data_IF_095502927720
#
_entry.id   IF_095502927720
#
_cell.length_a   1.000
_cell.length_b   1.000
_cell.length_c   1.000
_cell.angle_alpha   90.00
_cell.angle_beta   90.00
_cell.angle_gamma   90.00
#
_symmetry.space_group_name_H-M   'P 1'
#
loop_
_entity.id
_entity.type
_entity.pdbx_description
1 polymer ?
#
# COMPACT_ATOMS: atom_id res chain seq x y z
N UNK A 1 6.92 16.83 10.15
CA UNK A 1 7.22 15.61 9.43
C UNK A 1 6.16 14.73 9.62
N UNK A 2 6.22 13.69 8.36
CA UNK A 2 5.23 13.21 8.20
C UNK A 2 5.13 11.85 9.12
N UNK A 3 3.82 11.31 9.29
CA UNK A 3 3.76 9.95 10.55
C UNK A 3 3.72 8.98 10.10
N UNK A 4 5.23 8.27 9.96
CA UNK A 4 5.47 7.01 8.98
C UNK A 4 5.09 5.97 10.19
N UNK A 5 4.91 5.07 9.90
CA UNK A 5 4.56 4.07 10.32
C UNK A 5 5.55 2.38 9.91
N UNK A 6 4.93 1.32 11.16
CA UNK A 6 5.41 0.04 10.16
C UNK A 6 4.25 -0.80 9.31
N UNK A 7 4.60 -0.64 8.18
CA UNK A 7 3.68 -1.24 6.88
C UNK A 7 3.43 -0.15 5.70
N UNK A 8 4.19 0.95 6.14
CA UNK A 8 3.67 2.38 5.52
C UNK A 8 4.56 2.09 3.94
N UNK A 9 3.81 2.48 2.79
CA UNK A 9 4.69 2.66 1.58
C UNK A 9 5.53 4.07 1.55
N UNK A 10 7.11 3.79 1.13
CA UNK A 10 7.73 4.93 0.82
C UNK A 10 8.21 4.89 -0.50
N UNK A 11 8.88 5.79 -0.43
CA UNK A 11 10.38 6.10 -1.93
C UNK A 11 11.54 6.60 -1.44
N UNK A 12 12.71 6.41 -1.42
CA UNK A 12 13.99 6.44 -1.38
C UNK A 12 14.30 7.71 -2.51
N UNK A 13 14.67 9.03 -1.83
CA UNK A 13 15.03 9.70 -2.27
C UNK A 13 16.08 10.15 -3.59
N UNK A 14 17.10 8.92 -3.34
CA UNK A 14 18.11 8.31 -3.83
C UNK A 14 18.51 6.95 -3.85
N UNK A 15 17.93 6.67 -4.86
CA UNK A 15 17.79 4.96 -5.31
C UNK A 15 19.26 4.16 -5.30
N UNK A 16 19.77 5.06 -6.44
CA UNK A 16 21.41 4.25 -6.38
C UNK A 16 21.74 4.40 -5.97
N UNK A 17 21.90 5.02 -4.90
CA UNK A 17 22.58 5.28 -3.08
C UNK A 17 22.45 4.14 -2.38
N UNK A 18 21.34 3.49 -2.47
CA UNK A 18 21.11 2.46 -1.83
C UNK A 18 21.31 0.89 -2.08
N UNK A 19 21.80 0.27 -1.97
CA UNK A 19 21.84 -1.00 -1.86
C UNK A 19 20.50 -2.11 -1.99
N UNK A 20 19.05 -2.04 -3.14
CA UNK A 20 18.36 -2.41 -2.60
C UNK A 20 18.07 -3.52 -3.48
N UNK A 21 17.35 -4.66 -3.25
CA UNK A 21 16.99 -5.94 -4.06
C UNK A 21 16.24 -5.26 -5.00
N UNK A 22 16.99 -5.53 -6.42
CA UNK A 22 15.86 -5.13 -7.29
C UNK A 22 14.89 -6.41 -7.46
N UNK A 23 13.32 -5.90 -7.41
CA UNK A 23 12.32 -7.12 -7.77
C UNK A 23 12.23 -6.92 -9.24
N UNK A 24 12.65 -8.15 -9.62
CA UNK A 24 11.95 -8.83 -11.29
C UNK A 24 13.10 -7.33 -12.53
N UNK A 25 13.69 -7.38 -12.02
CA UNK A 25 14.64 -6.22 -13.16
C UNK A 25 13.72 -4.98 -13.27
N UNK A 26 12.75 -4.52 -13.25
CA UNK A 26 12.17 -3.61 -13.05
C UNK A 26 12.46 -2.37 -11.87
N UNK A 27 13.21 -1.26 -12.01
CA UNK A 27 13.29 0.25 -11.27
C UNK A 27 12.46 0.73 -10.69
N UNK A 28 11.78 -0.14 -9.61
CA UNK A 28 10.46 1.16 -8.68
C UNK A 28 11.08 0.90 -7.50
N UNK A 29 10.82 2.31 -7.47
CA UNK A 29 10.84 3.01 -6.17
C UNK A 29 9.83 3.10 -5.33
N UNK A 30 9.24 1.44 -4.45
CA UNK A 30 8.20 1.64 -3.58
C UNK A 30 8.64 0.70 -2.70
N UNK A 31 8.55 1.14 -1.32
CA UNK A 31 9.01 -0.03 -0.36
C UNK A 31 7.92 0.46 0.89
N UNK A 32 7.85 -1.17 2.00
CA UNK A 32 7.14 -0.99 2.32
C UNK A 32 8.61 -1.04 3.52
N UNK A 33 7.79 -0.12 4.91
CA UNK A 33 8.58 0.05 6.15
C UNK A 33 8.44 -1.48 6.83
N UNK A 34 9.67 -1.93 7.27
CA UNK A 34 9.91 -3.07 8.24
C UNK A 34 9.74 -2.90 9.61
N UNK A 35 10.37 -1.64 9.63
CA UNK A 35 10.92 -1.36 11.46
C UNK A 35 11.08 -0.03 11.21
N UNK A 36 10.95 1.21 12.29
CA UNK A 36 11.00 2.44 12.38
C UNK A 36 11.98 2.80 13.41
N UNK A 37 12.69 3.59 13.66
CA UNK A 37 13.55 3.92 14.34
C UNK A 37 13.67 5.34 14.50
N UNK A 38 14.20 6.02 16.06
CA UNK A 38 14.08 7.80 15.59
C UNK A 38 14.87 8.06 14.72
N UNK A 39 16.17 7.54 13.64
CA UNK A 39 17.16 8.40 12.92
C UNK A 39 16.98 7.46 11.49
N UNK A 40 16.33 6.09 11.93
CA UNK A 40 16.49 5.09 10.26
C UNK A 40 15.30 4.73 10.28
N UNK A 41 14.95 3.98 9.20
CA UNK A 41 14.12 3.08 8.84
C UNK A 41 14.92 2.18 8.09
N UNK A 42 14.10 0.89 8.57
CA UNK A 42 14.31 -0.51 7.86
C UNK A 42 12.79 -1.32 6.94
N UNK A 43 13.73 -0.91 5.85
CA UNK A 43 12.97 -1.41 4.63
C UNK A 43 13.01 -2.70 4.32
N UNK A 44 11.50 -3.55 3.56
CA UNK A 44 11.57 -5.09 3.52
C UNK A 44 12.83 -5.40 1.80
N UNK A 45 13.41 -6.14 1.84
CA UNK A 45 13.82 -5.90 1.17
C UNK A 45 15.01 -5.58 0.23
N UNK A 46 15.20 -4.42 1.72
CA UNK A 46 16.72 -3.47 1.50
C UNK A 46 17.84 -4.26 2.97
N UNK A 47 19.18 -4.51 2.96
CA UNK A 47 19.78 -4.56 4.25
C UNK A 47 20.05 -3.36 4.81
N UNK A 48 20.59 -2.40 4.30
CA UNK A 48 20.74 -1.02 4.62
C UNK A 48 19.75 -0.24 5.46
N UNK A 49 20.33 0.43 6.80
CA UNK A 49 19.06 1.26 7.27
C UNK A 49 19.29 2.62 6.73
N UNK A 50 18.12 2.96 6.50
CA UNK A 50 18.52 4.05 5.54
C UNK A 50 17.63 5.39 6.65
N UNK A 51 18.63 6.58 6.55
CA UNK A 51 18.24 7.53 7.23
C UNK A 51 16.40 8.26 7.16
N UNK A 52 16.19 8.59 8.00
CA UNK A 52 14.57 9.00 8.02
C UNK A 52 14.71 10.30 6.97
N UNK A 53 15.66 11.39 7.14
CA UNK A 53 15.91 12.14 5.97
C UNK A 53 15.94 11.55 4.15
N UNK A 54 16.06 10.41 4.25
CA UNK A 54 16.23 10.01 2.97
C UNK A 54 15.25 9.23 2.56
N UNK A 55 14.40 9.29 3.20
CA UNK A 55 12.92 8.63 2.42
C UNK A 55 11.52 9.87 2.41
N UNK A 56 11.01 9.37 1.43
CA UNK A 56 9.77 10.22 1.01
C UNK A 56 8.25 9.79 0.87
N UNK A 57 6.94 10.53 0.78
CA UNK A 57 6.01 9.96 1.15
C UNK A 57 5.30 9.69 -0.67
N UNK A 58 4.98 8.67 -0.82
CA UNK A 58 4.51 7.98 -2.03
C UNK A 58 3.00 8.94 -2.78
N UNK A 59 3.15 10.23 -3.65
CA UNK A 59 1.91 10.82 -3.97
C UNK A 59 1.15 9.71 -4.71
N UNK A 60 -0.34 10.54 -4.40
CA UNK A 60 -1.73 9.23 -5.44
C UNK A 60 -1.68 10.23 -6.74
N UNK A 61 -1.03 9.56 -7.84
CA UNK A 61 -1.29 10.00 -8.70
C UNK A 61 -1.09 9.27 -10.07
N UNK A 62 -1.19 7.80 -9.64
CA UNK A 62 -1.35 6.97 -10.91
C UNK A 62 -0.11 7.01 -11.37
N UNK A 63 1.07 7.17 -11.33
CA UNK A 63 2.80 7.38 -11.69
C UNK A 63 3.67 6.53 -10.60
N UNK A 64 3.60 6.93 -9.17
CA UNK A 64 4.38 6.81 -8.52
C UNK A 64 3.36 5.45 -7.35
N UNK A 65 2.24 5.65 -7.41
CA UNK A 65 2.19 4.62 -6.73
C UNK A 65 1.29 3.57 -7.75
N UNK A 66 1.71 3.11 -9.15
CA UNK A 66 1.58 2.93 -10.04
C UNK A 66 1.91 0.84 -9.77
N UNK A 67 2.59 0.87 -8.67
CA UNK A 67 2.78 -0.86 -8.48
C UNK A 67 1.71 -0.79 -7.16
N UNK A 68 1.10 -0.37 -6.58
CA UNK A 68 0.15 -0.60 -5.39
C UNK A 68 -1.29 -1.09 -6.01
N UNK A 69 -1.74 -2.70 -5.68
CA UNK A 69 -3.04 -3.27 -5.85
C UNK A 69 -3.42 -3.14 -4.38
N UNK A 70 -5.04 -3.09 -4.52
CA UNK A 70 -5.69 -3.70 -3.42
C UNK A 70 -5.99 -5.39 -3.58
N UNK A 71 -5.92 -5.99 -2.38
CA UNK A 71 -6.30 -7.13 -1.99
C UNK A 71 -6.37 -7.61 -0.62
N UNK A 72 -8.00 -7.24 -0.28
CA UNK A 72 -8.09 -7.09 1.02
C UNK A 72 -8.27 -8.21 1.49
N UNK A 73 -8.37 -8.92 2.98
CA UNK A 73 -8.71 -9.86 3.36
C UNK A 73 -10.08 -10.08 3.54
N UNK A 74 -10.69 -11.18 2.80
CA UNK A 74 -12.02 -11.02 2.81
C UNK A 74 -12.72 -12.49 3.78
N UNK A 75 -13.29 -11.53 4.75
CA UNK A 75 -13.93 -12.59 6.06
C UNK A 75 -14.79 -13.38 6.03
N UNK A 76 -14.98 -14.44 5.40
CA UNK A 76 -15.75 -15.29 4.94
C UNK A 76 -17.32 -15.19 4.48
N UNK A 77 -17.36 -15.37 3.09
CA UNK A 77 -18.27 -15.63 2.41
C UNK A 77 -19.58 -17.02 3.31
N UNK A 78 -20.33 -16.37 3.58
CA UNK A 78 -21.58 -17.65 4.03
C UNK A 78 -21.85 -18.19 2.89
N UNK A 79 -21.44 -19.45 3.05
CA UNK A 79 -21.59 -20.79 1.79
C UNK A 79 -22.97 -21.56 2.51
N UNK A 80 -23.45 -21.72 2.00
CA UNK A 80 -24.68 -22.88 2.09
C UNK A 80 -24.28 -24.24 1.56
N UNK A 81 -25.00 -25.30 2.21
CA UNK A 81 -24.66 -26.60 1.84
C UNK A 81 -24.77 -26.80 0.35
N UNK A 82 -23.89 -26.51 -0.12
CA UNK A 82 -24.97 -27.15 -2.01
C UNK A 82 -24.17 -25.67 -3.19
N UNK A 83 -24.10 -24.53 -2.17
CA UNK A 83 -23.43 -23.14 -3.15
C UNK A 83 -22.10 -23.74 -3.63
N UNK A 84 -21.69 -23.01 -4.70
CA UNK A 84 -20.49 -22.70 -5.53
C UNK A 84 -19.51 -22.17 -4.35
N UNK A 85 -18.40 -22.20 -3.54
CA UNK A 85 -17.26 -21.59 -2.96
C UNK A 85 -16.99 -20.76 -3.45
N UNK A 86 -16.79 -19.13 -3.64
CA UNK A 86 -16.65 -17.96 -3.93
C UNK A 86 -15.13 -17.79 -4.34
N UNK A 87 -14.78 -18.35 -5.45
CA UNK A 87 -13.08 -17.96 -5.73
C UNK A 87 -13.42 -16.51 -6.01
N UNK A 88 -12.50 -15.63 -5.15
CA UNK A 88 -12.11 -14.30 -5.27
C UNK A 88 -10.56 -14.61 -6.22
N UNK A 89 -10.99 -13.77 -7.42
CA UNK A 89 -9.20 -13.71 -7.98
C UNK A 89 -8.54 -12.43 -8.01
N UNK A 90 -7.28 -12.58 -7.92
CA UNK A 90 -6.98 -11.28 -7.34
C UNK A 90 -6.34 -10.36 -8.37
N UNK A 91 -6.95 -8.90 -7.84
CA UNK A 91 -6.83 -7.75 -8.81
C UNK A 91 -5.66 -7.32 -8.91
N UNK A 92 -4.85 -7.68 -9.88
CA UNK A 92 -3.77 -6.71 -10.22
C UNK A 92 -4.17 -5.42 -10.25
N UNK A 93 -5.09 -4.70 -10.65
CA UNK A 93 -5.13 -3.41 -11.54
C UNK A 93 -4.42 -2.41 -9.65
N UNK A 94 -4.87 -1.10 -10.51
CA UNK A 94 -4.60 0.09 -9.94
C UNK A 94 -5.25 -0.05 -8.67
N UNK A 95 -4.77 0.23 -7.31
CA UNK A 95 -5.52 0.37 -6.04
C UNK A 95 -6.97 1.25 -6.48
N UNK A 96 -6.13 2.53 -6.94
CA UNK A 96 -7.13 3.59 -6.60
C UNK A 96 -8.76 3.70 -7.39
N UNK A 97 -8.39 2.69 -8.58
CA UNK A 97 -9.36 2.16 -9.32
C UNK A 97 -9.97 1.09 -9.09
N UNK A 98 -9.63 -0.12 -8.15
CA UNK A 98 -10.41 -0.67 -7.56
C UNK A 98 -11.24 -0.51 -6.67
N UNK A 99 -10.51 0.75 -5.76
CA UNK A 99 -11.38 1.74 -4.77
C UNK A 99 -13.21 2.08 -5.46
N UNK A 100 -13.16 1.90 -6.54
CA UNK A 100 -14.81 2.31 -6.78
C UNK A 100 -15.36 1.00 -6.73
N UNK A 101 -14.89 0.01 -6.52
CA UNK A 101 -15.80 -1.22 -6.74
C UNK A 101 -15.90 -1.69 -5.22
N UNK A 102 -15.39 -0.98 -3.65
CA UNK A 102 -15.28 -1.16 -2.71
C UNK A 102 -16.23 -0.28 -1.70
N UNK A 103 -17.07 -0.23 -1.41
CA UNK A 103 -17.76 0.51 -0.81
C UNK A 103 -18.10 0.49 1.02
N UNK A 104 -17.80 1.66 1.60
CA UNK A 104 -18.50 1.18 2.97
C UNK A 104 -18.88 2.43 3.10
N UNK A 105 -20.86 1.91 3.75
CA UNK A 105 -22.14 2.92 4.13
C UNK A 105 -22.70 3.00 2.48
N UNK A 106 -22.47 4.43 2.01
CA UNK A 106 -23.01 4.88 0.87
C UNK A 106 -21.62 5.28 -0.20
N UNK A 107 -20.56 5.40 0.61
CA UNK A 107 -19.28 5.61 -0.47
C UNK A 107 -18.25 4.41 -0.83
N UNK A 108 -17.99 4.85 -2.32
CA UNK A 108 -16.88 4.21 -2.70
C UNK A 108 -15.44 4.65 -1.95
N UNK A 109 -14.41 3.76 -1.84
CA UNK A 109 -13.36 4.05 -0.94
C UNK A 109 -12.76 5.06 -1.99
N UNK A 110 -12.77 5.20 -3.09
CA UNK A 110 -12.32 6.48 -4.16
C UNK A 110 -12.81 7.78 -3.35
N UNK A 111 -14.15 7.73 -3.27
CA UNK A 111 -14.52 8.98 -2.14
C UNK A 111 -14.36 9.06 -1.28
N UNK A 112 -13.97 8.25 -0.52
CA UNK A 112 -13.88 8.70 0.77
C UNK A 112 -12.07 9.15 0.85
N UNK A 113 -11.63 8.73 0.10
CA UNK A 113 -9.71 9.21 -0.09
C UNK A 113 -9.86 10.78 -0.83
N UNK A 114 -11.01 11.05 -2.06
CA UNK A 114 -10.86 12.73 -2.24
C UNK A 114 -11.70 13.34 -1.24
N UNK A 115 -12.70 13.02 0.03
CA UNK A 115 -12.97 14.03 0.69
C UNK A 115 -12.40 13.82 1.90
N UNK A 116 -11.20 13.13 2.46
CA UNK A 116 -9.91 13.64 3.40
C UNK A 116 -9.05 14.69 2.63
N UNK A 117 -8.96 14.50 1.62
CA UNK A 117 -7.88 15.26 0.99
C UNK A 117 -6.78 14.29 0.84
N UNK A 118 -6.73 13.23 1.24
CA UNK A 118 -5.22 12.26 1.15
C UNK A 118 -4.37 12.47 0.12
N UNK A 119 -3.11 13.11 0.11
CA UNK A 119 -2.19 13.55 -0.78
C UNK A 119 -1.21 12.12 -1.17
N UNK A 120 -0.63 11.70 0.22
CA UNK A 120 -0.14 10.41 0.17
C UNK A 120 -0.43 8.61 0.40
N UNK A 121 -0.01 8.04 -0.18
CA UNK A 121 -0.96 6.75 -0.10
C UNK A 121 -0.54 5.94 1.29
N UNK A 122 0.64 6.49 2.26
CA UNK A 122 0.36 6.27 3.84
C UNK A 122 -0.54 6.42 4.20
N UNK A 123 -1.20 7.86 3.79
CA UNK A 123 -2.58 8.15 4.69
C UNK A 123 -3.74 7.62 4.22
N UNK A 124 -3.66 7.04 3.33
CA UNK A 124 -4.59 5.59 2.45
C UNK A 124 -4.54 4.73 3.58
N UNK A 125 -3.52 4.17 3.72
CA UNK A 125 -3.08 3.21 4.67
C UNK A 125 -3.60 3.40 5.65
N UNK A 126 -3.13 4.52 6.72
CA UNK A 126 -3.83 4.55 8.00
C UNK A 126 -5.21 4.47 8.38
N UNK A 127 -5.84 5.38 7.21
CA UNK A 127 -7.29 5.45 7.25
C UNK A 127 -7.93 3.83 7.19
N UNK A 128 -7.67 3.14 5.96
CA UNK A 128 -8.00 1.87 5.99
C UNK A 128 -7.81 0.82 6.95
N UNK A 129 -6.62 0.91 7.86
CA UNK A 129 -6.06 0.01 8.99
C UNK A 129 -6.97 0.45 9.97
N UNK A 130 -7.15 1.66 10.35
CA UNK A 130 -7.50 2.58 11.52
C UNK A 130 -9.27 1.91 11.19
N UNK A 131 -10.38 2.10 10.57
CA UNK A 131 -11.59 2.06 9.89
C UNK A 131 -11.84 0.40 10.07
N UNK A 132 -10.44 -0.55 9.45
CA UNK A 132 -10.73 -1.38 8.87
C UNK A 132 -10.38 -2.93 9.47
N UNK A 133 -9.43 -2.25 10.46
CA UNK A 133 -7.94 -3.33 10.74
C UNK A 133 -7.42 -4.01 9.63
N UNK A 134 -7.31 -3.35 8.37
CA UNK A 134 -6.43 -4.13 7.25
C UNK A 134 -6.29 -3.26 5.88
N UNK A 135 -5.13 -2.62 5.64
CA UNK A 135 -5.10 -1.31 4.64
C UNK A 135 -5.64 -2.29 3.46
N UNK A 136 -5.21 -3.25 3.01
CA UNK A 136 -5.32 -4.10 1.89
C UNK A 136 -4.62 -3.66 0.57
N UNK A 137 -3.59 -2.99 1.19
CA UNK A 137 -2.83 -2.14 -0.09
C UNK A 137 -1.35 -3.39 -0.30
N UNK A 138 -1.22 -3.43 -1.16
CA UNK A 138 0.15 -4.85 -1.59
C UNK A 138 0.78 -4.22 -2.54
N UNK A 139 2.10 -4.57 -2.74
CA UNK A 139 2.99 -3.90 -3.94
C UNK A 139 3.10 -5.93 -4.58
N UNK A 140 2.79 -5.07 -6.38
CA UNK A 140 2.74 -5.97 -7.38
C UNK A 140 4.28 -6.18 -7.82
N UNK A 141 4.72 -6.61 -7.07
CA UNK A 141 6.05 -7.14 -6.70
C UNK A 141 6.74 -8.89 -6.74
N UNK A 142 5.78 -9.63 -7.60
CA UNK A 142 5.75 -10.89 -7.95
C UNK A 142 5.71 -11.20 -9.38
#
# INVERSE_FOLDING_TARGET
MENFRKGDFIRLKDLDRWQVNRISGKTINVFEINNIEPEYVEVKNCKEKIPISGIEPIPINGRDDSKIYYDPIVAASTVFPGDPIPISRKDYSYYYDSFKRHFFQSKNFQELVKEQDFQYVHQVQHYLFDEFQDDGLKLDAI
#
